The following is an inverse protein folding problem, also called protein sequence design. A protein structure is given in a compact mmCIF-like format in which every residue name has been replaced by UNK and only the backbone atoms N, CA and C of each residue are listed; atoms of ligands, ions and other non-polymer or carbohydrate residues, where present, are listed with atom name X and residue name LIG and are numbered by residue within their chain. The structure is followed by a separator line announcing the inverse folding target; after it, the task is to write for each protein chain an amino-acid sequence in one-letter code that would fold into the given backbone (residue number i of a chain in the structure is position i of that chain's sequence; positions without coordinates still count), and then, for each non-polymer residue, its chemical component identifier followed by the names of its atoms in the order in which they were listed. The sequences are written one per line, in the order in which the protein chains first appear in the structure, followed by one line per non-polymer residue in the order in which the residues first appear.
data_IF_632041988710
#
_entry.id   IF_632041988710
#
_cell.length_a   1.000
_cell.length_b   1.000
_cell.length_c   1.000
_cell.angle_alpha   90.00
_cell.angle_beta   90.00
_cell.angle_gamma   90.00
#
_symmetry.space_group_name_H-M   'P 1'
#
loop_
_entity.id
_entity.type
_entity.pdbx_description
1 polymer ?
#
# COMPACT_ATOMS: atom_id res chain seq x y z
N UNK A 1 -5.93 35.43 19.17
CA UNK A 1 -4.94 34.38 18.29
C UNK A 1 -4.03 34.27 17.00
N UNK A 2 -3.02 33.99 16.79
CA UNK A 2 -2.19 33.70 16.02
C UNK A 2 -2.47 32.65 14.68
N UNK A 3 -2.52 33.32 13.94
CA UNK A 3 -2.66 32.23 12.69
C UNK A 3 -1.63 31.57 12.55
N UNK A 4 -1.95 30.04 12.15
CA UNK A 4 -0.99 29.06 12.09
C UNK A 4 -0.22 29.73 11.01
N UNK A 5 1.40 29.24 10.79
CA UNK A 5 2.47 29.60 10.32
C UNK A 5 2.03 28.96 8.83
N UNK A 6 2.21 29.47 7.33
CA UNK A 6 1.66 28.96 6.39
C UNK A 6 3.43 27.65 6.32
N UNK A 7 2.50 26.25 6.33
CA UNK A 7 3.52 25.36 5.93
C UNK A 7 3.42 24.25 7.76
N UNK A 8 2.83 24.91 8.62
CA UNK A 8 2.65 24.36 9.81
C UNK A 8 0.96 23.14 9.82
N UNK A 9 0.04 24.04 8.92
CA UNK A 9 -0.96 22.58 8.78
C UNK A 9 -0.56 22.23 7.90
N UNK A 10 0.53 22.13 7.03
CA UNK A 10 0.76 20.92 6.06
C UNK A 10 1.62 19.96 6.47
N UNK A 11 2.25 19.82 7.53
CA UNK A 11 2.80 19.62 9.10
C UNK A 11 2.09 19.03 9.29
N UNK A 12 0.90 19.69 9.77
CA UNK A 12 -0.31 18.07 10.57
C UNK A 12 -0.86 18.09 9.48
N UNK A 13 -1.19 17.66 8.67
CA UNK A 13 -1.70 16.86 7.60
C UNK A 13 -0.31 15.97 7.27
N UNK A 14 0.21 15.72 7.23
CA UNK A 14 1.59 14.67 7.09
C UNK A 14 1.75 13.86 8.53
N UNK A 15 1.82 13.97 9.33
CA UNK A 15 1.99 13.91 10.67
C UNK A 15 0.57 12.72 10.88
N UNK A 16 -0.61 13.12 10.45
CA UNK A 16 -2.18 12.57 10.62
C UNK A 16 -2.00 11.63 9.75
N UNK A 17 -1.31 11.72 8.30
CA UNK A 17 -1.47 10.58 7.36
C UNK A 17 -1.15 9.28 7.85
N UNK A 18 -1.01 7.99 7.81
CA UNK A 18 -0.59 6.67 7.73
C UNK A 18 -1.26 5.61 7.55
N UNK A 19 -0.20 4.94 6.36
CA UNK A 19 -0.86 3.27 6.00
C UNK A 19 0.26 2.36 7.55
N UNK A 20 -0.95 1.38 8.01
CA UNK A 20 -0.50 0.32 8.84
C UNK A 20 -1.03 -0.53 8.21
N UNK A 21 -0.03 -1.58 8.17
CA UNK A 21 -0.75 -3.39 8.18
C UNK A 21 -0.94 -3.88 9.56
N UNK A 22 -2.15 -4.30 9.58
CA UNK A 22 -2.52 -4.91 11.42
C UNK A 22 -2.62 -6.39 10.74
N UNK A 23 -1.75 -6.99 10.81
CA UNK A 23 -1.69 -9.01 10.89
C UNK A 23 -2.09 -9.54 11.81
N UNK A 24 -3.18 -10.46 11.41
CA UNK A 24 -3.12 -11.48 12.74
C UNK A 24 -2.83 -12.47 12.05
N UNK A 25 -1.79 -13.13 12.56
CA UNK A 25 -0.87 -14.08 12.33
C UNK A 25 -1.62 -15.68 12.51
N UNK A 26 -2.40 -15.74 13.68
CA UNK A 26 -2.72 -16.95 13.84
C UNK A 26 -4.21 -17.39 12.79
N UNK A 27 -4.85 -16.52 11.93
CA UNK A 27 -5.24 -16.65 10.89
C UNK A 27 -5.12 -16.25 9.61
N UNK A 28 -3.82 -16.08 9.91
CA UNK A 28 -3.19 -15.73 8.54
C UNK A 28 -3.81 -14.77 7.53
N UNK A 29 -4.18 -13.52 8.21
CA UNK A 29 -4.82 -12.70 7.53
C UNK A 29 -4.31 -11.06 7.67
N UNK A 30 -3.88 -10.34 6.89
CA UNK A 30 -3.22 -8.59 6.68
C UNK A 30 -4.02 -8.32 6.44
N UNK A 31 -4.59 -6.62 7.22
CA UNK A 31 -5.70 -5.68 6.81
C UNK A 31 -4.49 -4.31 6.51
N UNK A 32 -4.48 -3.84 5.53
CA UNK A 32 -4.29 -2.28 5.29
C UNK A 32 -5.15 -1.45 5.86
N UNK A 33 -4.49 -0.58 6.60
CA UNK A 33 -5.26 0.56 7.53
C UNK A 33 -4.92 1.80 6.73
N UNK A 34 -5.63 2.67 6.54
CA UNK A 34 -5.22 4.24 6.20
C UNK A 34 -5.76 4.76 7.18
N UNK A 35 -5.27 5.55 8.34
CA UNK A 35 -5.10 6.39 9.37
C UNK A 35 -5.23 7.56 8.82
N UNK A 36 -6.08 8.80 9.31
CA UNK A 36 -6.52 10.49 8.63
C UNK A 36 -6.77 10.79 10.05
N UNK A 37 -6.10 11.68 10.74
CA UNK A 37 -6.75 12.62 12.02
C UNK A 37 -7.22 11.83 12.71
N UNK A 38 -6.61 10.44 12.96
CA UNK A 38 -7.08 9.38 14.33
C UNK A 38 -8.37 8.79 13.74
N UNK A 39 -8.39 8.70 11.98
CA UNK A 39 -10.11 7.94 11.70
C UNK A 39 -9.15 6.62 10.74
N UNK A 40 -9.49 5.41 11.20
CA UNK A 40 -9.15 4.34 10.94
C UNK A 40 -10.00 3.99 9.61
N UNK A 41 -9.54 4.12 8.31
CA UNK A 41 -10.05 3.33 7.50
C UNK A 41 -9.49 1.48 6.87
N UNK A 42 -10.27 0.52 7.10
CA UNK A 42 -9.44 -0.70 6.47
C UNK A 42 -10.06 -0.43 5.38
N UNK A 43 -8.42 -0.26 4.05
CA UNK A 43 -8.64 0.10 2.65
C UNK A 43 -8.07 -1.26 1.64
N UNK A 44 -8.12 -3.03 2.51
CA UNK A 44 -7.45 -3.67 1.86
C UNK A 44 -7.61 -4.94 3.01
N UNK A 45 -7.70 -5.97 2.73
CA UNK A 45 -7.55 -7.25 3.12
C UNK A 45 -7.35 -8.55 2.11
N UNK A 46 -6.17 -9.16 2.73
CA UNK A 46 -5.50 -10.34 2.14
C UNK A 46 -5.32 -11.28 3.31
N UNK A 47 -5.39 -12.46 2.80
CA UNK A 47 -5.27 -14.11 3.62
C UNK A 47 -4.07 -14.60 2.94
N UNK A 48 -4.14 -15.69 3.32
CA UNK A 48 -3.42 -17.08 3.22
C UNK A 48 -1.74 -16.35 3.23
N UNK A 49 -1.21 -16.90 2.04
CA UNK A 49 0.30 -16.13 1.31
C UNK A 49 0.59 -14.80 1.26
N UNK A 50 -0.68 -14.23 0.79
CA UNK A 50 -1.13 -12.71 0.36
C UNK A 50 -0.48 -11.77 1.67
N UNK A 51 -0.87 -12.54 2.72
CA UNK A 51 -0.85 -11.53 3.87
C UNK A 51 0.74 -11.45 4.78
N UNK A 52 1.57 -12.95 4.57
CA UNK A 52 2.62 -12.82 4.48
C UNK A 52 3.54 -12.05 3.76
N UNK A 53 2.82 -12.09 2.23
CA UNK A 53 3.44 -11.25 0.99
C UNK A 53 3.56 -9.62 1.53
N UNK A 54 2.32 -9.41 1.92
CA UNK A 54 2.34 -8.14 2.26
C UNK A 54 2.74 -7.25 3.42
N UNK A 55 3.61 -8.37 4.54
CA UNK A 55 3.94 -8.41 5.69
C UNK A 55 5.63 -8.32 5.35
N UNK A 56 6.03 -8.93 4.53
CA UNK A 56 7.01 -9.02 4.04
C UNK A 56 7.30 -7.55 2.69
N UNK A 57 6.56 -7.44 2.56
CA UNK A 57 6.90 -5.81 1.88
C UNK A 57 6.89 -4.84 2.76
N UNK A 58 6.04 -4.66 3.81
CA UNK A 58 6.14 -4.01 4.93
C UNK A 58 7.36 -3.86 5.70
N UNK A 59 8.43 -5.07 6.33
CA UNK A 59 9.17 -5.10 6.21
C UNK A 59 10.71 -4.28 5.42
N UNK A 60 10.40 -4.79 4.35
CA UNK A 60 11.82 -4.68 3.18
C UNK A 60 11.17 -2.98 3.22
N UNK A 61 9.86 -2.61 3.28
CA UNK A 61 10.33 -1.07 2.94
C UNK A 61 10.16 0.53 4.38
N UNK A 62 10.18 -0.69 5.14
CA UNK A 62 10.36 -0.29 6.96
C UNK A 62 11.16 1.13 6.50
N UNK A 63 12.39 1.14 6.33
CA UNK A 63 13.40 2.63 6.46
C UNK A 63 13.28 3.50 5.33
N UNK A 64 11.72 3.35 4.60
CA UNK A 64 11.43 4.29 3.82
C UNK A 64 10.97 5.22 4.23
N UNK A 65 10.45 6.99 3.97
CA UNK A 65 9.57 7.42 4.16
C UNK A 65 7.95 6.72 4.71
N UNK A 66 7.22 7.57 5.13
CA UNK A 66 5.80 6.71 5.54
C UNK A 66 5.30 7.03 4.70
N UNK A 67 5.01 8.26 3.34
CA UNK A 67 4.51 8.08 2.61
C UNK A 67 4.50 7.39 1.20
N UNK A 68 5.91 7.17 1.08
CA UNK A 68 6.22 6.01 0.02
C UNK A 68 5.88 4.64 0.76
N UNK A 69 6.19 4.11 1.72
CA UNK A 69 6.20 2.94 2.13
C UNK A 69 4.23 2.54 2.01
N UNK A 70 3.69 3.83 2.29
CA UNK A 70 2.05 3.56 2.21
C UNK A 70 1.60 3.84 0.86
N UNK A 71 2.26 4.25 -0.07
CA UNK A 71 1.52 4.33 -1.66
C UNK A 71 2.26 2.23 -2.39
N UNK A 72 3.06 2.04 -1.50
CA UNK A 72 3.72 0.87 -1.62
C UNK A 72 3.33 -0.47 -1.31
N UNK A 73 2.65 -0.09 0.27
CA UNK A 73 1.60 -1.23 0.64
C UNK A 73 0.50 -0.94 0.03
N UNK A 74 -0.47 0.06 -0.06
CA UNK A 74 -1.59 0.51 -1.05
C UNK A 74 -1.60 -0.40 -2.35
N UNK A 75 -0.63 -0.28 -3.26
CA UNK A 75 -0.51 -0.61 -4.04
C UNK A 75 -0.67 -2.59 -4.70
N UNK A 76 0.23 -3.04 -3.10
CA UNK A 76 0.69 -4.22 -2.93
C UNK A 76 -1.04 -4.84 -2.39
N UNK A 77 -1.36 -4.27 -1.33
CA UNK A 77 -2.91 -4.60 -0.91
C UNK A 77 -3.54 -4.54 -1.94
N UNK A 78 -3.94 -3.97 -3.18
CA UNK A 78 -4.93 -4.24 -4.39
C UNK A 78 -4.38 -4.89 -5.14
N UNK A 79 -3.28 -5.23 -5.49
CA UNK A 79 -2.67 -6.39 -6.99
C UNK A 79 -2.41 -7.88 -6.08
N UNK A 80 -2.28 -7.84 -4.31
CA UNK A 80 -1.90 -9.57 -4.20
C UNK A 80 -3.15 -10.25 -4.31
N UNK A 81 -4.26 -9.66 -4.13
CA UNK A 81 -5.50 -10.06 -3.84
C UNK A 81 -6.05 -10.47 -5.67
N UNK A 82 -5.35 -10.17 -6.90
CA UNK A 82 -5.79 -10.48 -8.44
C UNK A 82 -4.90 -11.43 -8.73
N UNK A 83 -3.77 -11.79 -7.37
CA UNK A 83 -2.99 -12.80 -8.08
C UNK A 83 -2.79 -14.32 -7.81
N UNK A 84 -3.00 -15.30 -8.08
CA UNK A 84 -2.55 -16.42 -7.75
C UNK A 84 -1.72 -16.77 -7.22
N UNK A 85 -1.37 -18.39 -6.12
CA UNK A 85 -0.41 -18.76 -5.53
C UNK A 85 1.16 -18.78 -6.17
N UNK A 86 0.79 -19.36 -7.76
CA UNK A 86 1.62 -20.05 -8.43
C UNK A 86 2.84 -18.86 -8.79
N UNK A 87 2.16 -17.64 -8.86
CA UNK A 87 2.79 -16.35 -9.42
C UNK A 87 3.64 -15.73 -8.38
N UNK A 88 3.24 -15.67 -6.93
CA UNK A 88 3.46 -15.20 -6.02
C UNK A 88 5.00 -14.55 -5.75
N UNK A 89 6.14 -15.30 -6.09
CA UNK A 89 7.20 -15.01 -5.55
C UNK A 89 7.49 -13.86 -7.13
N UNK A 90 6.80 -13.83 -8.31
CA UNK A 90 6.95 -12.92 -9.15
C UNK A 90 6.27 -11.60 -8.54
N UNK A 91 4.95 -11.52 -8.08
CA UNK A 91 4.44 -10.67 -7.82
C UNK A 91 4.81 -9.93 -6.39
N UNK A 92 5.58 -10.71 -5.65
CA UNK A 92 6.21 -9.95 -4.62
C UNK A 92 7.80 -9.60 -5.01
N UNK A 93 8.27 -10.11 -6.52
CA UNK A 93 9.50 -9.56 -7.01
C UNK A 93 9.10 -8.37 -7.63
N UNK A 94 8.35 -8.20 -8.48
CA UNK A 94 7.45 -6.74 -8.88
C UNK A 94 7.42 -5.72 -8.11
N UNK A 95 6.10 -6.04 -7.02
CA UNK A 95 6.15 -4.92 -6.50
C UNK A 95 7.55 -4.45 -5.00
N UNK A 96 8.92 -5.55 -5.15
CA UNK A 96 9.78 -5.16 -4.44
C UNK A 96 10.94 -3.50 -5.51
N UNK A 97 10.25 -4.11 -6.84
CA UNK A 97 11.19 -3.36 -7.87
C UNK A 97 10.88 -2.10 -8.55
N UNK A 98 9.15 -1.99 -8.19
CA UNK A 98 9.07 -0.70 -8.76
C UNK A 98 9.22 0.34 -8.50
N UNK A 99 9.54 1.35 -9.33
CA UNK A 99 10.49 2.73 -8.78
C UNK A 99 8.79 3.30 -8.06
N UNK A 100 9.68 4.51 -7.34
CA UNK A 100 8.57 5.24 -6.28
C UNK A 100 7.49 5.96 -7.59
N UNK A 101 8.18 6.57 -8.14
CA UNK A 101 7.14 7.15 -9.63
C UNK A 101 6.46 6.25 -10.22
N UNK A 102 6.46 5.28 -10.55
CA UNK A 102 6.25 3.68 -11.17
C UNK A 102 4.79 3.81 -9.92
N UNK A 103 5.26 3.59 -8.71
CA UNK A 103 4.36 3.21 -7.79
C UNK A 103 2.87 4.38 -7.41
N UNK A 104 3.70 5.59 -7.69
CA UNK A 104 2.23 6.59 -7.70
C UNK A 104 2.14 6.83 -8.66
N UNK A 105 2.23 6.66 -9.72
CA UNK A 105 1.44 6.38 -10.99
C UNK A 105 0.61 5.53 -10.90
N UNK A 106 0.87 4.10 -10.50
CA UNK A 106 -0.40 3.12 -10.52
C UNK A 106 -1.52 3.15 -9.40
N UNK A 107 -1.23 4.27 -8.17
CA UNK A 107 -1.75 4.42 -6.94
C UNK A 107 -2.89 5.37 -7.79
N UNK A 108 -2.29 6.02 -8.33
CA UNK A 108 -2.97 7.86 -8.77
C UNK A 108 -4.21 6.88 -10.23
N UNK A 109 -3.44 6.18 -10.76
CA UNK A 109 -4.43 5.65 -11.60
C UNK A 109 -5.27 4.91 -11.14
N UNK A 110 -5.10 3.94 -9.76
CA UNK A 110 -6.38 3.29 -9.33
C UNK A 110 -7.40 4.20 -8.16
N UNK A 111 -6.91 5.67 -8.02
CA UNK A 111 -8.00 6.44 -7.84
C UNK A 111 -8.59 7.06 -8.84
N UNK A 112 -8.32 6.79 -10.58
CA UNK A 112 -8.81 7.49 -11.55
C UNK A 112 -10.05 6.64 -12.44
N UNK A 113 -9.44 5.17 -12.07
CA UNK A 113 -9.71 3.84 -13.21
C UNK A 113 -10.31 2.72 -11.75
N UNK A 114 -9.69 2.58 -10.64
CA UNK A 114 -10.05 1.35 -9.70
C UNK A 114 -9.74 0.17 -10.50
N UNK A 115 -10.30 -1.10 -10.24
CA UNK A 115 -9.58 -2.32 -10.57
C UNK A 115 -9.16 -2.56 -11.81
N UNK A 116 -9.59 -1.55 -12.88
CA UNK A 116 -8.98 -1.79 -14.24
C UNK A 116 -7.68 -1.23 -13.84
N UNK A 117 -6.79 -0.47 -13.56
CA UNK A 117 -6.03 -0.11 -13.31
C UNK A 117 -5.22 -1.22 -12.77
N UNK A 118 -5.23 -1.93 -11.88
CA UNK A 118 -4.52 -2.89 -11.08
C UNK A 118 -4.67 -4.06 -11.93
N UNK A 119 -5.89 -4.30 -12.95
CA UNK A 119 -5.69 -5.09 -14.13
C UNK A 119 -4.54 -4.97 -15.30
N UNK A 120 -4.62 -3.54 -15.54
CA UNK A 120 -3.75 -3.20 -16.30
C UNK A 120 -1.98 -3.26 -15.85
N UNK A 121 -1.62 -2.80 -14.70
CA UNK A 121 -0.44 -3.31 -13.81
C UNK A 121 -0.08 -4.81 -13.50
N UNK A 122 -1.45 -5.37 -13.19
CA UNK A 122 -1.10 -7.31 -13.62
C UNK A 122 -0.35 -7.80 -14.59
N UNK A 123 -1.27 -7.58 -15.91
CA UNK A 123 -1.12 -7.72 -17.08
C UNK A 123 0.57 -7.16 -17.49
N UNK A 124 0.66 -5.99 -17.44
CA UNK A 124 2.10 -5.20 -18.07
C UNK A 124 3.24 -6.17 -17.13
N UNK A 125 3.51 -6.38 -15.76
CA UNK A 125 4.61 -6.89 -15.05
C UNK A 125 4.28 -8.17 -14.26
N UNK A 126 3.05 -9.16 -14.70
CA UNK A 126 3.28 -10.31 -14.19
C UNK A 126 2.84 -11.14 -15.20
N UNK A 127 2.58 -10.47 -16.73
CA UNK A 127 2.57 -11.56 -17.72
C UNK A 127 3.23 -12.86 -17.64
#
# INVERSE_FOLDING_TARGET
MLAPKPGAEIRLLYDNFRYTVKIDRARKRAVLVESFMGQDNAIGRVGGWRAMALAELDRHFSGRDNRERGYRLFLAAKLLPEVGASRACKALSVLKRLTLEETIFWVWQYHSYGARAIGALKHIHMR
#
